data_IF_873778627243
#
_entry.id   IF_873778627243
#
_cell.length_a   1.000
_cell.length_b   1.000
_cell.length_c   1.000
_cell.angle_alpha   90.00
_cell.angle_beta   90.00
_cell.angle_gamma   90.00
#
_symmetry.space_group_name_H-M   'P 1'
#
loop_
_entity.id
_entity.type
_entity.pdbx_description
1 polymer ?
#
# COMPACT_ATOMS: atom_id res chain seq x y z
N UNK A 1 -17.48 -1.46 0.41
CA UNK A 1 -17.09 0.11 0.85
C UNK A 1 -17.02 0.50 2.23
N UNK A 2 -15.75 0.09 2.93
CA UNK A 2 -15.76 0.39 4.23
C UNK A 2 -16.58 1.54 4.58
N UNK A 3 -17.33 1.95 6.43
CA UNK A 3 -17.41 2.72 6.64
C UNK A 3 -16.50 4.14 6.66
N UNK A 4 -16.86 5.39 6.56
CA UNK A 4 -15.97 6.82 6.63
C UNK A 4 -14.94 6.61 7.88
N UNK A 5 -15.57 5.93 8.85
CA UNK A 5 -14.76 5.55 10.52
C UNK A 5 -13.74 4.89 10.25
N UNK A 6 -14.07 3.49 10.01
CA UNK A 6 -13.54 2.82 9.09
C UNK A 6 -12.51 3.14 8.26
N UNK A 7 -12.22 3.60 7.21
CA UNK A 7 -11.12 4.51 6.27
C UNK A 7 -10.54 5.11 6.88
N UNK A 8 -10.88 5.85 7.94
CA UNK A 8 -9.99 6.78 9.04
C UNK A 8 -9.32 5.94 9.62
N UNK A 9 -9.67 4.76 10.63
CA UNK A 9 -8.72 3.70 11.06
C UNK A 9 -7.85 3.70 10.37
N UNK A 10 -8.13 2.46 9.20
CA UNK A 10 -7.53 2.12 8.34
C UNK A 10 -5.84 3.14 7.73
N UNK A 11 -6.32 4.13 7.61
CA UNK A 11 -5.74 5.17 6.63
C UNK A 11 -4.71 5.27 8.39
N UNK A 12 -5.03 5.36 9.25
CA UNK A 12 -4.41 5.72 10.70
C UNK A 12 -3.25 5.59 10.72
N UNK A 13 -3.70 3.76 10.82
CA UNK A 13 -2.73 2.34 11.07
C UNK A 13 -1.95 2.44 10.17
N UNK A 14 -2.29 2.15 8.78
CA UNK A 14 -1.59 2.28 7.79
C UNK A 14 -0.20 3.13 7.84
N UNK A 15 -0.37 3.93 8.14
CA UNK A 15 0.60 4.83 8.45
C UNK A 15 1.90 4.96 9.21
N UNK A 16 1.22 4.45 10.49
CA UNK A 16 1.76 3.72 11.56
C UNK A 16 2.50 2.59 11.44
N UNK A 17 2.07 1.48 10.19
CA UNK A 17 2.48 0.28 10.19
C UNK A 17 3.88 1.00 8.98
N UNK A 18 3.83 1.56 8.17
CA UNK A 18 4.89 1.85 7.59
C UNK A 18 5.63 2.86 7.81
N UNK A 19 5.43 3.91 8.91
CA UNK A 19 6.60 4.81 10.15
C UNK A 19 7.33 3.70 10.66
N UNK A 20 6.81 2.27 11.20
CA UNK A 20 7.14 1.75 12.16
C UNK A 20 8.25 0.61 11.84
N UNK A 21 8.04 0.45 9.95
CA UNK A 21 8.83 -0.39 9.12
C UNK A 21 10.38 0.69 8.53
N UNK A 22 10.02 1.94 9.01
CA UNK A 22 10.89 3.07 8.16
C UNK A 22 10.53 3.10 6.63
N UNK A 23 9.62 2.61 6.39
CA UNK A 23 9.16 2.86 4.68
C UNK A 23 8.64 4.42 4.72
N UNK A 24 9.75 4.83 3.34
CA UNK A 24 9.14 6.38 3.14
C UNK A 24 8.13 5.78 2.01
N UNK A 25 6.94 7.64 2.30
CA UNK A 25 5.75 7.11 1.60
C UNK A 25 5.49 8.58 1.48
N UNK A 26 4.64 9.00 0.38
CA UNK A 26 4.03 9.99 -0.02
C UNK A 26 2.61 9.90 0.13
N UNK A 27 1.48 10.53 0.90
CA UNK A 27 -0.16 10.38 1.17
C UNK A 27 -0.20 11.38 -0.16
N UNK A 28 -1.53 10.58 -1.05
CA UNK A 28 -2.16 11.74 -2.03
C UNK A 28 -4.10 11.51 -1.64
N UNK A 29 -4.14 12.47 -1.05
CA UNK A 29 -5.79 12.76 -1.12
C UNK A 29 -6.23 12.77 -2.11
N UNK A 30 -7.11 11.56 -2.35
CA UNK A 30 -8.17 11.44 -3.72
C UNK A 30 -9.63 12.34 -3.75
N UNK A 31 -9.83 12.93 -2.71
CA UNK A 31 -10.38 13.84 -2.05
C UNK A 31 -10.50 14.92 -3.07
N UNK A 32 -9.42 15.52 -2.82
CA UNK A 32 -8.84 16.98 -4.01
C UNK A 32 -9.31 16.66 -5.28
N UNK A 33 -10.07 17.72 -5.61
CA UNK A 33 -9.98 18.29 -7.20
C UNK A 33 -8.85 18.03 -8.23
N UNK A 34 -7.74 18.84 -7.47
CA UNK A 34 -6.22 18.73 -7.99
C UNK A 34 -5.62 17.38 -8.12
N UNK A 35 -5.85 16.09 -7.11
CA UNK A 35 -5.71 14.75 -7.47
C UNK A 35 -6.20 14.14 -8.17
N UNK A 36 -7.79 14.69 -9.19
CA UNK A 36 -8.23 13.67 -9.85
C UNK A 36 -7.85 13.23 -11.29
N UNK A 37 -6.74 13.40 -11.59
CA UNK A 37 -5.87 12.48 -12.86
C UNK A 37 -5.07 11.37 -12.28
N UNK A 38 -4.16 11.90 -11.04
CA UNK A 38 -3.45 10.63 -10.13
C UNK A 38 -4.44 10.17 -9.66
N UNK A 39 -6.02 10.43 -9.07
CA UNK A 39 -6.71 9.30 -8.36
C UNK A 39 -7.39 8.10 -9.93
N UNK A 40 -7.25 9.01 -10.85
CA UNK A 40 -7.68 8.14 -11.98
C UNK A 40 -6.86 6.91 -12.74
N UNK A 41 -5.68 7.58 -12.89
CA UNK A 41 -4.49 6.89 -12.37
C UNK A 41 -4.71 5.37 -11.77
N UNK A 42 -4.76 5.74 -10.05
CA UNK A 42 -4.76 4.89 -9.21
C UNK A 42 -5.80 3.70 -9.76
N UNK A 43 -7.21 4.36 -9.93
CA UNK A 43 -7.99 3.41 -10.03
C UNK A 43 -8.00 2.61 -11.19
N UNK A 44 -7.50 2.87 -12.23
CA UNK A 44 -6.63 2.38 -13.25
C UNK A 44 -5.64 1.09 -13.13
N UNK A 45 -4.88 1.48 -12.36
CA UNK A 45 -4.12 0.81 -11.90
C UNK A 45 -4.49 -0.63 -10.73
N UNK A 46 -4.96 -0.30 -9.68
CA UNK A 46 -5.75 -1.08 -8.95
C UNK A 46 -7.19 -2.04 -9.36
N UNK A 47 -8.03 -1.20 -10.61
CA UNK A 47 -9.01 -1.57 -10.47
C UNK A 47 -10.31 -1.32 -9.90
N UNK A 48 -9.86 -0.84 -8.56
CA UNK A 48 -10.46 -0.64 -7.51
C UNK A 48 -10.72 1.19 -7.22
N UNK A 49 -12.34 1.13 -7.39
CA UNK A 49 -12.61 2.70 -7.10
C UNK A 49 -13.42 2.75 -5.88
N UNK A 50 -13.20 3.87 -5.45
CA UNK A 50 -13.30 4.97 -4.07
C UNK A 50 -13.31 3.64 -2.39
N UNK A 51 -12.22 3.13 -2.77
CA UNK A 51 -12.04 2.48 -1.38
C UNK A 51 -10.69 2.78 -1.49
N UNK A 52 -10.43 3.08 0.36
CA UNK A 52 -9.34 3.70 0.80
C UNK A 52 -8.83 2.82 2.22
N UNK A 53 -7.97 2.60 2.49
CA UNK A 53 -7.01 3.15 1.57
C UNK A 53 -6.68 2.24 0.45
N UNK A 54 -5.34 2.94 -0.49
CA UNK A 54 -4.73 1.88 -1.13
C UNK A 54 -3.26 2.17 -1.33
N UNK A 55 -2.34 1.14 -1.53
CA UNK A 55 -0.91 1.37 -1.15
C UNK A 55 0.02 0.85 -2.86
N UNK A 56 0.59 2.31 -3.63
CA UNK A 56 1.00 2.12 -4.39
C UNK A 56 2.47 1.94 -4.51
N UNK A 57 3.26 1.33 -5.39
CA UNK A 57 4.86 1.82 -6.01
C UNK A 57 4.35 2.35 -7.10
N UNK A 58 5.36 3.48 -7.24
CA UNK A 58 5.38 4.51 -8.39
C UNK A 58 6.81 4.73 -8.47
N UNK A 59 7.57 4.76 -9.82
CA UNK A 59 9.03 5.10 -10.58
C UNK A 59 8.94 6.02 -10.17
N UNK A 60 10.07 6.68 -9.94
CA UNK A 60 10.50 8.26 -9.84
C UNK A 60 10.12 9.58 -11.06
N UNK A 61 9.55 8.89 -12.17
CA UNK A 61 9.03 9.57 -12.89
C UNK A 61 7.22 9.66 -13.17
N UNK A 62 6.95 8.63 -12.46
CA UNK A 62 5.57 8.18 -12.21
C UNK A 62 4.60 8.00 -13.35
N UNK A 63 5.34 7.19 -14.40
CA UNK A 63 4.52 6.14 -15.30
C UNK A 63 4.57 5.13 -15.22
N UNK A 64 4.81 4.21 -14.34
CA UNK A 64 4.57 2.92 -14.12
C UNK A 64 4.29 2.93 -12.27
N UNK A 65 2.90 2.64 -12.33
CA UNK A 65 2.15 2.92 -10.76
C UNK A 65 1.88 1.26 -10.79
N UNK A 66 2.12 0.65 -9.87
CA UNK A 66 1.99 -0.80 -9.48
C UNK A 66 1.37 -0.35 -8.08
N UNK A 67 0.18 -1.21 -8.09
CA UNK A 67 -0.89 -1.45 -7.27
C UNK A 67 -0.28 -2.77 -6.33
N UNK A 68 -0.25 -2.31 -4.75
CA UNK A 68 0.15 -3.23 -3.68
C UNK A 68 -0.40 -4.02 -2.93
N UNK A 69 -1.70 -3.34 -2.73
CA UNK A 69 -3.14 -3.92 -1.90
C UNK A 69 -3.70 -2.47 -0.97
N UNK A 70 -4.88 -2.77 -0.44
CA UNK A 70 -5.46 -2.23 0.52
C UNK A 70 -4.78 -2.78 1.77
N UNK A 71 -4.95 -1.82 2.98
CA UNK A 71 -4.79 -1.69 4.29
C UNK A 71 -4.30 -3.04 4.66
N UNK A 72 -5.38 -4.02 4.64
CA UNK A 72 -5.36 -5.63 5.35
C UNK A 72 -4.49 -6.22 4.43
N UNK A 73 -4.21 -6.25 3.13
CA UNK A 73 -3.16 -7.02 2.62
C UNK A 73 -1.56 -6.58 2.93
N UNK A 74 -1.80 -5.35 3.12
CA UNK A 74 -0.26 -4.59 3.49
C UNK A 74 -0.06 -5.52 5.23
N UNK A 75 -0.67 -5.35 6.09
CA UNK A 75 -0.79 -5.74 7.47
C UNK A 75 -0.06 -7.45 7.05
N UNK A 76 -0.89 -8.07 6.10
CA UNK A 76 -1.13 -9.77 6.15
C UNK A 76 1.07 -9.70 5.49
N UNK A 77 1.22 -8.83 4.56
CA UNK A 77 2.47 -8.77 4.13
C UNK A 77 3.56 -8.37 5.10
N UNK A 78 3.59 -7.62 6.36
CA UNK A 78 3.83 -7.28 7.57
C UNK A 78 4.02 -8.50 8.08
N UNK A 79 3.02 -9.11 9.09
CA UNK A 79 3.23 -10.34 9.52
C UNK A 79 3.85 -11.53 8.98
N UNK A 80 3.99 -11.32 7.65
CA UNK A 80 5.11 -12.60 7.03
C UNK A 80 6.14 -12.70 6.86
N UNK A 81 6.61 -11.12 7.59
CA UNK A 81 8.30 -10.92 7.92
C UNK A 81 8.74 -11.71 9.59
N UNK A 82 7.66 -11.86 10.05
CA UNK A 82 7.88 -12.76 11.49
C UNK A 82 7.63 -14.20 10.75
N UNK A 83 7.04 -14.86 9.74
CA UNK A 83 7.53 -16.14 9.58
C UNK A 83 8.71 -16.09 9.21
N UNK A 84 9.12 -17.34 9.53
CA UNK A 84 10.56 -18.17 9.00
C UNK A 84 11.07 -18.07 7.26
N UNK A 85 12.03 -18.11 7.06
CA UNK A 85 12.48 -17.69 5.46
C UNK A 85 12.36 -18.75 5.08
N UNK A 86 12.72 -19.93 5.05
CA UNK A 86 12.87 -21.48 4.56
C UNK A 86 11.12 -21.73 3.87
N UNK A 87 10.48 -20.90 5.23
CA UNK A 87 8.48 -21.32 4.78
C UNK A 87 8.47 -20.02 3.61
N UNK A 88 8.49 -18.74 4.02
CA UNK A 88 8.59 -17.78 2.81
C UNK A 88 9.07 -18.34 1.51
N UNK A 89 10.42 -18.79 1.34
CA UNK A 89 11.00 -19.40 -0.13
C UNK A 89 10.15 -20.64 -0.68
N UNK A 90 9.62 -21.43 0.33
CA UNK A 90 9.19 -22.91 -0.32
C UNK A 90 7.81 -22.81 -0.39
N UNK A 91 7.10 -21.63 -0.24
CA UNK A 91 5.39 -21.14 -0.56
C UNK A 91 5.81 -20.05 -1.74
N UNK A 92 6.88 -19.28 -1.74
CA UNK A 92 7.08 -18.08 -2.90
C UNK A 92 6.57 -17.21 -2.33
N UNK A 93 6.38 -16.90 -1.47
CA UNK A 93 5.51 -16.18 -0.32
C UNK A 93 6.11 -14.05 -0.44
N UNK A 94 5.28 -13.36 -0.72
CA UNK A 94 5.76 -12.23 -0.23
C UNK A 94 5.96 -11.33 0.90
N UNK A 95 7.01 -10.81 1.13
CA UNK A 95 6.65 -10.44 2.31
C UNK A 95 7.04 -8.99 2.31
N UNK A 96 6.64 -7.67 3.42
CA UNK A 96 6.26 -6.18 3.67
C UNK A 96 7.82 -5.95 3.01
N UNK A 97 9.01 -6.24 3.87
CA UNK A 97 10.59 -5.82 3.59
C UNK A 97 10.97 -6.43 2.08
N UNK A 98 10.63 -7.30 1.77
CA UNK A 98 11.15 -7.74 0.09
C UNK A 98 9.75 -7.09 -1.30
N UNK A 99 8.74 -6.43 -0.64
CA UNK A 99 8.02 -5.72 -1.73
C UNK A 99 8.45 -4.03 -1.55
N UNK A 100 8.62 -3.43 -0.53
CA UNK A 100 9.57 -2.57 -0.30
C UNK A 100 10.64 -2.07 -0.17
N UNK A 101 11.51 -3.10 -0.76
CA UNK A 101 13.53 -3.14 -0.82
C UNK A 101 13.69 -2.05 -1.48
N UNK A 102 14.64 -1.25 -0.88
CA UNK A 102 15.12 0.21 -1.55
C UNK A 102 14.03 1.35 -1.31
N UNK A 103 13.28 1.41 0.12
CA UNK A 103 12.43 2.35 0.30
C UNK A 103 12.53 3.01 1.96
N UNK A 104 13.73 2.43 2.46
CA UNK A 104 14.01 2.84 3.54
C UNK A 104 15.93 3.56 3.83
#
# INVERSE_FOLDING_TARGET
MVSITEQKYEIGHLKQLLDGNKIVYTEVDCSLEENRDTRNLYFQASGIRANYPQVFLQDPEGKKIQYIGSFKEIQELNELNDVAPEIIKANNLLTLDSVFAGMT
#
